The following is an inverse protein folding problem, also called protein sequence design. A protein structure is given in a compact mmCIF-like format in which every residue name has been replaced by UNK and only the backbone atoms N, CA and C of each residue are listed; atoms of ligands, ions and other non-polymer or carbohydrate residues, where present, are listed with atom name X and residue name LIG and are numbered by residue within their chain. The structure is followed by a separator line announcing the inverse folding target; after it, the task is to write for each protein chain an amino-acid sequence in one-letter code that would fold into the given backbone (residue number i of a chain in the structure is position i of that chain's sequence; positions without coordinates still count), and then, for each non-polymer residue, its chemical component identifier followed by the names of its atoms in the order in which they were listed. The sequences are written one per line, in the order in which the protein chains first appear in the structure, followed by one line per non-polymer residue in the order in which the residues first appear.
data_IF_899678315320
#
_entry.id   IF_899678315320
#
_cell.length_a   1.000
_cell.length_b   1.000
_cell.length_c   1.000
_cell.angle_alpha   90.00
_cell.angle_beta   90.00
_cell.angle_gamma   90.00
#
_symmetry.space_group_name_H-M   'P 1'
#
loop_
_entity.id
_entity.type
_entity.pdbx_description
1 polymer ?
#
# COMPACT_ATOMS: atom_id res chain seq x y z
N UNK A 1 2.43 -25.73 -8.35
CA UNK A 1 3.59 -25.53 -9.05
C UNK A 1 5.00 -24.55 -8.24
N UNK A 2 6.07 -24.98 -8.08
CA UNK A 2 7.36 -24.04 -6.89
C UNK A 2 8.02 -23.54 -8.32
N UNK A 3 7.92 -22.13 -7.56
CA UNK A 3 8.46 -20.82 -8.33
C UNK A 3 10.01 -21.07 -8.06
N UNK A 4 10.87 -20.94 -8.96
CA UNK A 4 12.16 -20.31 -8.59
C UNK A 4 12.45 -19.14 -7.61
N UNK A 5 13.19 -18.57 -7.03
CA UNK A 5 13.93 -17.28 -7.14
C UNK A 5 14.19 -16.36 -7.78
N UNK A 6 13.56 -15.14 -8.33
CA UNK A 6 13.98 -14.33 -8.92
C UNK A 6 12.91 -13.18 -8.89
N UNK A 7 13.04 -12.58 -9.67
CA UNK A 7 11.89 -11.06 -10.00
C UNK A 7 11.21 -11.54 -11.26
N UNK A 8 9.82 -11.19 -11.31
CA UNK A 8 8.97 -11.50 -11.89
C UNK A 8 7.81 -10.51 -12.41
N UNK A 9 7.21 -10.28 -12.82
CA UNK A 9 6.08 -9.53 -13.34
C UNK A 9 5.26 -10.42 -12.76
N UNK A 10 4.50 -9.48 -12.08
CA UNK A 10 3.69 -10.06 -11.37
C UNK A 10 2.15 -8.89 -11.13
N UNK A 11 0.89 -9.45 -11.28
CA UNK A 11 -0.61 -8.72 -11.25
C UNK A 11 -0.94 -9.43 -10.41
N UNK A 12 -1.17 -8.41 -9.48
CA UNK A 12 -2.20 -8.56 -8.19
C UNK A 12 -3.38 -8.03 -8.37
N UNK A 13 -4.48 -8.90 -7.91
CA UNK A 13 -5.64 -8.58 -8.46
C UNK A 13 -6.09 -7.22 -7.45
N UNK A 14 -7.39 -6.64 -7.22
CA UNK A 14 -7.78 -5.99 -6.44
C UNK A 14 -7.31 -6.47 -4.44
N UNK A 15 -8.09 -7.75 -4.20
CA UNK A 15 -8.26 -8.13 -3.20
C UNK A 15 -6.64 -8.31 -2.55
N UNK A 16 -5.48 -8.52 -3.82
CA UNK A 16 -3.75 -9.01 -3.25
C UNK A 16 -3.69 -7.29 -2.70
N UNK A 17 -3.94 -6.26 -3.82
CA UNK A 17 -3.29 -5.16 -3.77
C UNK A 17 -4.34 -4.33 -2.37
N UNK A 18 -5.45 -4.91 -1.88
CA UNK A 18 -5.97 -4.05 -0.89
C UNK A 18 -5.41 -5.16 0.51
N UNK A 19 -4.26 -6.00 0.45
CA UNK A 19 -3.75 -6.84 1.68
C UNK A 19 -2.45 -5.75 1.74
N UNK A 20 -1.98 -5.91 0.47
CA UNK A 20 -0.83 -4.84 0.45
C UNK A 20 -0.68 -3.65 1.25
N UNK A 21 -1.83 -2.79 0.50
CA UNK A 21 -1.76 -1.26 1.64
C UNK A 21 -2.12 -1.40 2.62
N UNK A 22 -2.78 -2.32 3.13
CA UNK A 22 -2.90 -2.87 4.95
C UNK A 22 -1.78 -2.80 5.22
N UNK A 23 -0.91 -3.04 4.99
CA UNK A 23 0.35 -2.65 5.15
C UNK A 23 1.04 -1.48 5.64
N UNK A 24 1.04 -0.51 4.90
CA UNK A 24 0.99 0.98 4.97
C UNK A 24 0.30 1.73 6.52
N UNK A 25 -1.20 0.85 6.84
CA UNK A 25 -1.34 1.43 8.23
C UNK A 25 -0.19 0.50 9.13
N UNK A 26 0.42 -0.38 8.63
CA UNK A 26 1.12 -0.92 9.87
C UNK A 26 2.76 -0.57 10.02
N UNK A 27 3.03 0.54 10.64
CA UNK A 27 3.72 1.65 10.63
C UNK A 27 4.51 2.02 9.49
N UNK A 28 3.99 1.93 8.95
CA UNK A 28 4.12 2.89 7.48
C UNK A 28 3.38 4.09 7.18
N UNK A 29 2.56 4.38 6.66
CA UNK A 29 1.92 5.98 6.80
C UNK A 29 1.77 6.99 7.65
N UNK A 30 2.13 6.57 9.39
CA UNK A 30 2.03 6.88 10.28
C UNK A 30 3.37 8.08 10.67
N UNK A 31 2.65 8.97 10.75
CA UNK A 31 3.93 10.39 10.91
C UNK A 31 4.83 9.95 12.82
N UNK A 32 4.02 9.49 13.50
CA UNK A 32 4.51 8.88 14.61
C UNK A 32 5.97 8.11 14.20
N UNK A 33 5.24 6.47 13.28
CA UNK A 33 6.47 5.93 13.00
C UNK A 33 7.32 6.43 12.19
N UNK A 34 7.41 7.23 11.52
CA UNK A 34 7.95 8.04 10.65
C UNK A 34 9.28 9.10 11.43
N UNK A 35 8.66 9.56 12.41
CA UNK A 35 9.80 9.96 13.81
C UNK A 35 10.45 8.93 14.66
N UNK A 36 10.16 8.15 14.43
CA UNK A 36 11.01 6.94 15.75
C UNK A 36 11.60 6.63 14.57
N UNK A 37 11.92 6.41 13.38
CA UNK A 37 12.64 5.54 12.37
C UNK A 37 12.00 4.13 12.07
N UNK A 38 10.89 3.72 12.70
CA UNK A 38 10.09 2.74 12.59
C UNK A 38 9.04 2.69 11.04
N UNK A 39 8.90 3.32 9.97
CA UNK A 39 8.52 3.46 8.46
C UNK A 39 9.32 2.85 7.77
N UNK A 40 8.92 1.83 7.27
CA UNK A 40 8.87 1.66 5.57
C UNK A 40 9.10 2.88 4.56
N UNK A 41 8.74 3.50 4.93
CA UNK A 41 8.85 4.99 4.39
C UNK A 41 10.10 6.33 4.92
N UNK A 42 10.63 5.59 5.56
CA UNK A 42 11.14 6.38 6.38
C UNK A 42 12.69 7.09 5.14
N UNK A 43 13.00 6.06 3.85
CA UNK A 43 13.94 6.66 2.88
C UNK A 43 13.23 7.18 2.01
N UNK A 44 11.93 7.30 1.80
CA UNK A 44 11.11 7.75 0.62
C UNK A 44 10.69 9.77 1.50
N UNK A 45 11.08 10.02 2.84
CA UNK A 45 11.19 11.26 3.43
C UNK A 45 12.68 11.97 3.65
N UNK A 46 13.91 11.21 3.47
CA UNK A 46 15.01 11.31 3.91
C UNK A 46 15.75 11.17 2.98
N UNK A 47 15.68 10.24 1.98
CA UNK A 47 16.71 9.87 0.87
C UNK A 47 16.11 10.31 -0.74
N UNK A 48 15.08 10.79 -0.75
CA UNK A 48 14.52 11.18 -2.12
C UNK A 48 14.52 9.77 -2.85
N UNK A 49 14.07 8.61 -2.14
CA UNK A 49 13.85 7.51 -3.12
C UNK A 49 12.21 7.96 -3.17
N UNK A 50 11.96 6.87 -4.19
CA UNK A 50 10.60 7.46 -4.60
C UNK A 50 9.75 6.23 -5.49
N UNK A 51 8.37 5.61 -5.44
CA UNK A 51 8.47 4.53 -5.73
C UNK A 51 7.77 5.03 -7.59
N UNK A 52 7.42 3.87 -7.82
CA UNK A 52 7.02 4.20 -9.40
C UNK A 52 6.18 5.14 -9.75
N UNK A 53 6.32 6.10 -10.63
CA UNK A 53 5.33 7.59 -10.71
C UNK A 53 3.78 7.08 -11.39
N UNK A 54 3.66 5.92 -11.29
CA UNK A 54 2.08 5.16 -11.69
C UNK A 54 1.60 4.97 -10.51
N UNK A 55 2.14 5.30 -9.24
CA UNK A 55 1.40 5.04 -7.74
C UNK A 55 1.23 6.43 -7.54
N UNK A 56 -0.26 6.01 -7.25
CA UNK A 56 -0.83 7.58 -5.92
C UNK A 56 -1.69 6.65 -5.04
N UNK A 57 -1.68 6.92 -3.68
CA UNK A 57 -2.80 6.24 -2.66
C UNK A 57 -3.20 8.16 -2.49
N UNK A 58 -4.25 7.81 -1.49
CA UNK A 58 -4.92 8.92 -1.06
C UNK A 58 -5.73 8.29 -0.17
N UNK A 59 -5.97 8.93 0.89
CA UNK A 59 -7.23 8.87 2.11
C UNK A 59 -7.99 9.53 1.88
N UNK A 60 -9.59 8.57 1.20
CA UNK A 60 -10.64 9.39 0.47
C UNK A 60 -11.72 9.04 1.54
N UNK A 61 -12.25 10.08 2.21
CA UNK A 61 -13.74 10.00 2.71
C UNK A 61 -14.56 10.12 1.89
N UNK A 62 -14.87 11.20 0.88
CA UNK A 62 -15.53 11.31 -0.03
C UNK A 62 -16.40 10.38 -0.53
N UNK A 63 -16.24 8.99 -1.20
CA UNK A 63 -17.42 7.72 -0.86
C UNK A 63 -18.55 7.29 0.46
N UNK A 64 -18.36 7.75 1.73
CA UNK A 64 -18.83 7.58 2.83
C UNK A 64 -18.85 6.13 3.24
N UNK A 65 -18.31 5.40 3.08
CA UNK A 65 -17.69 3.81 3.51
C UNK A 65 -17.22 3.96 4.66
N UNK A 66 -16.92 4.70 5.36
CA UNK A 66 -16.11 5.22 6.55
C UNK A 66 -16.11 6.37 7.31
N UNK A 67 -16.93 6.46 8.33
CA UNK A 67 -17.05 7.95 9.22
C UNK A 67 -15.64 8.67 8.54
N UNK A 68 -15.91 9.94 8.82
CA UNK A 68 -15.11 11.03 8.38
C UNK A 68 -14.17 11.62 9.80
N UNK A 69 -15.23 11.28 11.02
CA UNK A 69 -14.53 11.46 12.63
C UNK A 69 -13.77 10.30 12.51
N UNK A 70 -12.68 10.85 13.42
CA UNK A 70 -11.76 9.40 14.40
C UNK A 70 -12.58 9.42 15.91
N UNK A 71 -11.91 8.37 16.81
CA UNK A 71 -12.50 8.09 18.03
C UNK A 71 -12.71 9.11 19.00
N UNK A 72 -11.72 10.05 18.14
CA UNK A 72 -11.90 11.25 19.28
C UNK A 72 -13.54 12.29 18.73
N UNK A 73 -13.78 12.23 17.78
CA UNK A 73 -14.81 12.82 17.51
C UNK A 73 -14.48 13.39 16.48
N UNK A 74 -13.18 14.26 16.45
CA UNK A 74 -12.40 15.25 15.83
C UNK A 74 -12.56 14.45 13.63
N UNK A 75 -12.67 15.60 12.82
CA UNK A 75 -13.29 15.80 11.68
C UNK A 75 -12.34 15.95 11.15
N UNK A 76 -11.63 14.90 10.18
CA UNK A 76 -10.52 14.41 8.90
C UNK A 76 -10.76 15.23 7.67
N UNK A 77 -9.87 15.78 7.17
CA UNK A 77 -10.37 16.41 5.79
C UNK A 77 -11.34 15.86 5.18
N UNK A 78 -11.63 16.08 3.69
CA UNK A 78 -12.65 14.77 2.54
C UNK A 78 -11.41 14.29 2.33
N UNK A 79 -10.11 14.60 1.76
CA UNK A 79 -9.31 13.79 1.26
C UNK A 79 -7.62 13.89 1.49
N UNK A 80 -6.96 13.06 2.00
CA UNK A 80 -5.31 13.59 2.11
C UNK A 80 -4.49 12.57 1.39
N UNK A 81 -4.07 13.47 0.03
CA UNK A 81 -3.20 13.15 -0.55
C UNK A 81 -1.69 12.43 -0.11
N UNK A 82 -1.59 10.81 0.41
CA UNK A 82 -0.39 10.29 0.88
C UNK A 82 0.86 10.58 -0.04
N UNK A 83 0.59 9.76 -0.95
CA UNK A 83 1.77 9.18 -2.53
C UNK A 83 1.02 10.11 -3.72
N UNK A 84 1.58 10.54 -4.58
CA UNK A 84 1.77 11.44 -5.34
C UNK A 84 2.62 10.63 -6.05
N UNK A 85 2.06 9.95 -7.58
CA UNK A 85 2.82 9.58 -8.27
C UNK A 85 4.50 9.36 -7.81
N UNK A 86 4.18 8.44 -7.33
CA UNK A 86 5.54 7.42 -6.26
C UNK A 86 6.47 8.48 -5.34
N UNK A 87 5.91 9.98 -5.17
CA UNK A 87 6.48 10.74 -3.97
C UNK A 87 5.41 11.03 -3.00
N UNK A 88 6.28 10.72 -1.48
CA UNK A 88 5.40 10.80 -0.46
C UNK A 88 5.36 12.39 -0.23
N UNK A 89 3.84 13.20 -0.56
CA UNK A 89 3.17 14.17 -0.39
C UNK A 89 2.74 14.14 1.75
N UNK A 90 2.31 13.78 2.03
CA UNK A 90 1.63 13.68 3.13
C UNK A 90 1.59 12.32 4.33
N UNK A 91 1.52 11.98 5.45
CA UNK A 91 1.34 11.35 6.45
C UNK A 91 -0.26 11.31 7.48
N UNK A 92 -0.18 9.90 8.05
CA UNK A 92 -1.58 10.03 8.65
C UNK A 92 -0.88 11.13 10.11
N UNK A 93 -1.53 11.98 10.50
CA UNK A 93 -0.99 12.92 11.76
C UNK A 93 -2.13 13.22 12.67
N UNK A 94 -2.53 11.74 13.69
CA UNK A 94 -3.09 12.23 14.71
C UNK A 94 -3.35 13.68 15.75
N UNK A 95 -3.73 14.24 16.06
CA UNK A 95 -3.57 15.35 17.82
C UNK A 95 -2.69 15.07 18.55
N UNK A 96 -2.74 13.71 18.72
CA UNK A 96 -1.52 13.72 19.36
C UNK A 96 -0.06 13.60 18.94
N UNK A 97 -0.05 12.78 17.81
CA UNK A 97 1.05 13.48 17.15
C UNK A 97 1.99 14.88 16.79
N UNK A 98 0.74 15.36 16.26
CA UNK A 98 0.87 17.00 16.10
C UNK A 98 1.17 17.49 17.08
N UNK A 99 0.74 17.37 18.42
CA UNK A 99 1.40 18.13 19.61
C UNK A 99 2.64 17.68 19.89
N UNK A 100 3.40 16.33 20.05
CA UNK A 100 4.44 15.87 20.21
C UNK A 100 5.80 16.26 18.99
N UNK A 101 4.99 16.17 17.94
CA UNK A 101 6.35 16.66 17.19
C UNK A 101 6.09 18.01 16.52
N UNK A 102 5.42 19.13 16.97
CA UNK A 102 5.11 20.08 16.41
C UNK A 102 4.44 20.64 14.82
N UNK A 103 3.74 19.36 14.19
CA UNK A 103 3.12 19.32 12.82
C UNK A 103 2.17 19.70 13.05
N UNK A 104 1.08 19.96 12.07
CA UNK A 104 -0.77 20.22 11.51
C UNK A 104 -1.19 19.20 11.67
N UNK A 105 -2.09 18.54 12.57
CA UNK A 105 -2.95 17.51 12.25
C UNK A 105 -3.97 17.43 10.99
N UNK A 106 -4.05 16.29 10.55
CA UNK A 106 -5.20 16.11 9.37
C UNK A 106 -6.15 14.98 10.45
N UNK A 107 -6.40 15.09 11.61
CA UNK A 107 -7.26 14.62 12.15
C UNK A 107 -7.53 12.90 12.00
N UNK A 108 -6.16 12.17 11.87
CA UNK A 108 -5.85 11.00 11.86
C UNK A 108 -6.80 10.00 13.04
N UNK A 109 -6.89 9.22 12.96
CA UNK A 109 -7.29 8.18 14.35
C UNK A 109 -5.69 7.65 14.91
N UNK A 110 -6.03 7.86 16.45
CA UNK A 110 -4.90 7.96 16.79
C UNK A 110 -3.91 6.58 16.69
N UNK A 111 -3.68 5.75 15.94
CA UNK A 111 -2.83 5.45 15.63
C UNK A 111 -2.38 5.00 14.47
N UNK A 112 -3.23 6.32 13.47
CA UNK A 112 -2.51 6.89 12.25
C UNK A 112 -2.42 5.91 11.68
N UNK A 113 -3.49 5.00 11.42
CA UNK A 113 -3.89 3.67 10.37
C UNK A 113 -4.64 4.56 9.10
N UNK A 114 -4.62 3.77 7.61
CA UNK A 114 -5.93 4.25 6.68
C UNK A 114 -6.81 3.63 7.15
N UNK A 115 -8.34 4.15 6.68
CA UNK A 115 -9.53 3.88 6.92
C UNK A 115 -10.13 4.14 5.83
N UNK A 116 -9.86 4.65 5.02
CA UNK A 116 -10.93 4.92 3.55
C UNK A 116 -10.05 5.28 2.37
N UNK A 117 -8.54 4.01 2.16
CA UNK A 117 -7.54 4.07 1.28
C UNK A 117 -8.46 4.06 -0.35
N UNK A 118 -7.69 4.75 -1.52
CA UNK A 118 -7.95 4.96 -2.77
C UNK A 118 -6.91 5.17 -3.33
N UNK A 119 -6.73 4.00 -4.41
CA UNK A 119 -5.55 3.75 -5.10
C UNK A 119 -5.91 4.50 -6.85
N UNK A 120 -5.42 5.46 -7.33
CA UNK A 120 -5.80 5.27 -8.74
C UNK A 120 -5.63 3.97 -9.71
N UNK A 121 -6.88 4.11 -10.21
CA UNK A 121 -6.79 3.05 -11.56
C UNK A 121 -5.55 2.94 -12.61
N UNK A 122 -4.90 1.93 -13.01
CA UNK A 122 -4.04 2.05 -14.27
C UNK A 122 -5.19 1.81 -15.62
N UNK A 123 -4.30 1.55 -16.44
CA UNK A 123 -5.25 1.94 -18.05
C UNK A 123 -5.29 0.35 -18.45
N UNK A 124 -4.30 -0.38 -18.02
CA UNK A 124 -4.57 -1.84 -18.66
C UNK A 124 -6.21 -2.21 -18.33
N UNK A 125 -6.37 -2.89 -19.46
CA UNK A 125 -7.89 -3.83 -19.51
C UNK A 125 -7.63 -5.10 -19.10
N UNK A 126 -8.24 -5.42 -17.72
CA UNK A 126 -8.45 -6.77 -16.71
C UNK A 126 -8.09 -8.17 -17.94
N UNK A 127 -8.92 -7.99 -19.15
CA UNK A 127 -9.10 -8.95 -20.25
C UNK A 127 -7.76 -9.11 -21.19
N UNK A 128 -6.74 -8.12 -20.84
CA UNK A 128 -5.32 -8.15 -21.21
C UNK A 128 -4.28 -8.62 -20.22
N UNK A 129 -4.73 -9.10 -19.34
CA UNK A 129 -3.94 -8.56 -17.77
C UNK A 129 -2.76 -10.51 -18.47
N UNK A 130 -2.92 -11.52 -18.63
CA UNK A 130 -2.12 -12.60 -18.39
C UNK A 130 -1.26 -11.73 -19.89
N UNK A 131 -1.85 -11.48 -20.95
CA UNK A 131 -1.09 -11.10 -22.52
C UNK A 131 -0.02 -10.14 -21.72
N UNK A 132 -0.50 -8.87 -21.01
CA UNK A 132 1.04 -8.25 -20.84
C UNK A 132 1.71 -8.51 -19.90
N UNK A 133 1.62 -10.16 -18.89
CA UNK A 133 2.16 -10.33 -17.73
C UNK A 133 3.35 -11.24 -18.77
N UNK A 134 3.36 -11.39 -19.75
CA UNK A 134 3.16 -12.70 -20.51
C UNK A 134 4.39 -14.06 -19.76
N UNK A 135 5.41 -13.72 -19.32
CA UNK A 135 5.41 -14.51 -18.42
C UNK A 135 6.29 -13.77 -16.56
N UNK A 136 5.38 -14.63 -15.92
CA UNK A 136 4.98 -14.26 -14.34
C UNK A 136 4.03 -14.61 -13.74
N UNK A 137 3.35 -13.81 -12.63
CA UNK A 137 2.57 -14.29 -11.46
C UNK A 137 1.32 -13.69 -11.75
N UNK A 138 0.07 -14.40 -11.61
CA UNK A 138 -1.03 -14.17 -11.27
C UNK A 138 -1.18 -14.25 -9.98
N UNK A 139 -1.58 -13.14 -9.01
CA UNK A 139 -1.87 -13.36 -7.87
C UNK A 139 -3.24 -12.68 -7.37
N UNK A 140 -4.03 -13.72 -6.97
CA UNK A 140 -5.99 -13.08 -6.21
C UNK A 140 -5.47 -12.83 -5.05
N UNK A 141 -4.73 -13.38 -4.64
CA UNK A 141 -4.99 -12.86 -2.40
C UNK A 141 -3.27 -13.19 -2.21
N UNK A 142 -3.01 -12.29 -1.29
CA UNK A 142 -2.00 -12.21 -0.10
C UNK A 142 -1.97 -12.30 0.51
N UNK A 143 -1.36 -13.52 1.83
CA UNK A 143 -1.28 -13.42 3.14
C UNK A 143 0.16 -13.55 4.38
N UNK A 144 -0.26 -14.00 5.45
CA UNK A 144 0.97 -13.62 6.42
C UNK A 144 1.99 -12.16 5.71
N UNK A 145 1.47 -11.00 5.50
CA UNK A 145 2.23 -10.29 5.10
C UNK A 145 3.03 -9.56 6.09
N UNK A 146 3.99 -9.55 6.11
CA UNK A 146 4.97 -9.00 7.20
C UNK A 146 5.74 -7.88 6.71
N UNK A 147 6.60 -7.31 7.87
CA UNK A 147 7.99 -6.48 7.24
C UNK A 147 8.58 -7.39 7.45
N UNK A 148 9.80 -7.27 6.93
CA UNK A 148 11.36 -8.21 6.64
C UNK A 148 12.20 -7.37 7.13
N UNK A 149 11.99 -5.87 6.29
CA UNK A 149 12.92 -5.06 6.69
C UNK A 149 12.46 -3.62 6.68
N UNK A 150 12.09 -3.65 8.08
CA UNK A 150 11.27 -1.76 8.06
C UNK A 150 11.75 -0.50 7.32
N UNK A 151 13.49 -0.86 7.49
CA UNK A 151 14.14 0.34 7.18
C UNK A 151 14.79 0.59 6.11
N UNK A 152 14.66 -0.81 5.25
CA UNK A 152 14.41 -0.76 3.43
C UNK A 152 13.22 -0.64 3.06
N UNK A 153 11.91 -0.53 3.26
CA UNK A 153 10.87 -1.03 2.92
C UNK A 153 10.33 -2.30 2.55
N UNK A 154 10.92 -3.21 3.02
CA UNK A 154 10.91 -4.66 2.64
C UNK A 154 9.66 -5.54 2.97
N UNK A 155 8.41 -6.19 2.10
CA UNK A 155 7.58 -7.11 2.55
C UNK A 155 7.82 -8.34 2.39
N UNK A 156 7.31 -9.25 3.06
CA UNK A 156 7.44 -10.63 2.87
C UNK A 156 5.85 -11.04 2.63
N UNK A 157 5.43 -11.98 2.11
CA UNK A 157 4.08 -12.98 2.30
C UNK A 157 4.13 -14.06 1.70
N UNK A 158 2.93 -14.43 1.43
CA UNK A 158 2.43 -15.54 1.21
C UNK A 158 1.42 -15.86 -0.26
N UNK A 159 1.17 -16.68 -1.21
CA UNK A 159 0.35 -16.73 -1.87
C UNK A 159 -0.94 -17.45 -1.39
N UNK A 160 -2.24 -16.93 -1.81
CA UNK A 160 -3.17 -17.47 -1.22
C UNK A 160 -4.07 -17.82 -2.52
N UNK A 161 -5.16 -18.80 -2.50
CA UNK A 161 -6.30 -19.28 -3.28
C UNK A 161 -5.86 -18.84 -4.52
N UNK A 162 -6.22 -18.31 -5.57
CA UNK A 162 -5.95 -18.94 -7.07
C UNK A 162 -4.67 -17.90 -7.48
N UNK A 163 -3.89 -18.97 -7.13
CA UNK A 163 -2.25 -17.85 -7.78
C UNK A 163 -2.36 -18.67 -8.81
N UNK A 164 -1.02 -18.17 -9.94
CA UNK A 164 -0.84 -18.79 -11.16
C UNK A 164 0.34 -18.51 -11.40
N UNK A 165 1.06 -19.05 -12.48
CA UNK A 165 2.23 -18.95 -12.92
C UNK A 165 1.64 -18.40 -14.25
N UNK A 166 2.01 -17.83 -15.30
CA UNK A 166 1.48 -17.29 -16.72
C UNK A 166 3.05 -17.38 -17.55
N UNK A 167 2.93 -18.17 -18.48
CA UNK A 167 3.65 -18.17 -19.67
C UNK A 167 3.46 -17.83 -20.78
N UNK A 168 3.97 -17.45 -21.99
CA UNK A 168 3.32 -17.12 -23.40
C UNK A 168 2.10 -16.13 -23.00
N UNK A 169 1.69 -15.51 -22.20
CA UNK A 169 0.38 -14.49 -22.13
C UNK A 169 -0.92 -15.70 -21.85
N UNK A 170 -0.58 -17.09 -21.55
CA UNK A 170 -1.52 -18.14 -20.58
C UNK A 170 -1.52 -18.47 -19.19
N UNK A 171 -2.47 -18.98 -18.70
CA UNK A 171 -2.06 -19.64 -17.30
C UNK A 171 -2.04 -21.07 -17.31
N UNK A 172 -0.57 -20.97 -16.84
CA UNK A 172 -0.26 -22.29 -17.21
C UNK A 172 -0.35 -23.45 -16.09
N UNK A 173 -0.21 -23.07 -14.51
CA UNK A 173 -0.06 -24.20 -13.41
C UNK A 173 -0.60 -23.19 -12.62
N UNK A 174 -1.38 -23.50 -11.41
CA UNK A 174 -1.19 -22.84 -10.05
C UNK A 174 -0.15 -22.92 -9.50
N UNK A 175 0.22 -21.94 -8.18
CA UNK A 175 1.56 -22.01 -7.89
C UNK A 175 1.37 -22.45 -6.37
N UNK A 176 2.27 -22.01 -5.42
CA UNK A 176 2.41 -22.84 -4.22
C UNK A 176 3.27 -21.70 -3.26
#
# INVERSE_FOLDING_TARGET
MKVDTGEYRTWFEAAAVADFLGMFSWNGISEASLRQGCSGFGRMRNEDVRLSNKFSIIEDFSPGFCPKFNSNGEVSPNSITLIQNGTLKNTLVSSRSAKEYGVESNFAEGGEYLRSPRMEPGKLNQENVTKEIDRGLYLSNIHYLNWSDNAGGRITGLTRYACFWVENGEIVAPIE
#
